data_IF_626744562226
#
_entry.id   IF_626744562226
#
_cell.length_a   1.000
_cell.length_b   1.000
_cell.length_c   1.000
_cell.angle_alpha   90.00
_cell.angle_beta   90.00
_cell.angle_gamma   90.00
#
_symmetry.space_group_name_H-M   'P 1'
#
loop_
_entity.id
_entity.type
_entity.pdbx_description
1 polymer ?
#
# COMPACT_ATOMS: atom_id res chain seq x y z
N UNK A 1 -9.95 3.91 -1.40
CA UNK A 1 -9.26 4.53 -0.91
C UNK A 1 -9.11 4.22 0.46
N UNK A 2 -8.03 4.63 1.32
CA UNK A 2 -7.38 3.78 2.59
C UNK A 2 -6.88 5.10 3.28
N UNK A 3 -7.19 5.52 4.16
CA UNK A 3 -6.72 6.83 4.95
C UNK A 3 -7.72 7.64 4.04
N UNK A 4 -6.89 8.99 4.42
CA UNK A 4 -6.61 10.58 3.42
C UNK A 4 -6.38 10.17 2.11
N UNK A 5 -5.05 10.09 1.76
CA UNK A 5 -4.63 10.10 0.66
C UNK A 5 -3.97 9.28 0.07
N UNK A 6 -4.09 7.63 0.32
CA UNK A 6 -3.84 6.13 0.08
C UNK A 6 -5.19 5.90 -0.74
N UNK A 7 -4.39 4.79 -2.04
CA UNK A 7 -5.24 4.71 -3.35
C UNK A 7 -4.31 3.21 -3.79
N UNK A 8 -5.30 2.52 -3.46
CA UNK A 8 -4.85 1.04 -4.13
C UNK A 8 -6.06 0.81 -5.60
N UNK A 9 -5.63 0.69 -6.50
CA UNK A 9 -6.31 0.89 -7.69
C UNK A 9 -5.60 -0.48 -8.80
N UNK A 10 -5.98 -0.75 -9.56
CA UNK A 10 -5.66 -1.84 -10.58
C UNK A 10 -5.32 -1.15 -11.78
N UNK A 11 -4.30 -1.42 -12.62
CA UNK A 11 -3.63 -0.65 -13.40
C UNK A 11 -4.15 -0.17 -14.57
N UNK A 12 -5.71 -1.10 -14.76
CA UNK A 12 -6.15 -0.64 -15.86
C UNK A 12 -7.52 0.37 -15.55
N UNK A 13 -7.35 0.44 -14.62
CA UNK A 13 -8.78 1.73 -14.50
C UNK A 13 -7.93 3.19 -13.98
N UNK A 14 -8.69 4.18 -14.32
CA UNK A 14 -7.59 5.58 -13.92
C UNK A 14 -7.94 5.63 -12.29
N UNK A 15 -6.74 6.45 -11.92
CA UNK A 15 -7.05 7.09 -10.12
C UNK A 15 -7.96 8.11 -10.12
N UNK A 16 -8.71 7.90 -9.33
CA UNK A 16 -9.29 9.08 -8.96
C UNK A 16 -9.02 10.26 -8.47
N UNK A 17 -7.77 10.38 -8.23
CA UNK A 17 -6.60 11.45 -7.70
C UNK A 17 -5.82 11.22 -7.70
N UNK A 18 -5.00 12.03 -8.88
CA UNK A 18 -3.60 11.86 -9.66
C UNK A 18 -2.54 12.34 -8.58
N UNK A 19 -2.94 13.01 -8.09
CA UNK A 19 -2.16 13.48 -6.48
C UNK A 19 -1.97 13.17 -5.45
N UNK A 20 -2.71 12.21 -5.04
CA UNK A 20 -2.77 11.41 -4.35
C UNK A 20 -1.23 10.21 -4.08
N UNK A 21 -1.58 9.54 -3.10
CA UNK A 21 -0.31 8.41 -3.02
C UNK A 21 -1.43 7.01 -3.43
N UNK A 22 -1.08 6.85 -4.77
CA UNK A 22 -1.61 5.53 -5.83
C UNK A 22 -0.79 4.79 -6.24
N UNK A 23 -0.73 3.54 -5.05
CA UNK A 23 -0.42 2.10 -5.37
C UNK A 23 -0.99 1.19 -6.43
N UNK A 24 -0.61 1.15 -7.79
CA UNK A 24 -0.44 0.21 -8.80
C UNK A 24 -0.73 -1.20 -8.68
N UNK A 25 -1.82 -1.87 -8.24
CA UNK A 25 -1.92 -3.69 -8.22
C UNK A 25 -2.73 -3.82 -8.78
N UNK A 26 -2.34 -5.56 -9.79
CA UNK A 26 -3.42 -5.78 -10.07
C UNK A 26 -3.85 -7.10 -8.71
N UNK A 27 -5.41 -7.31 -9.13
CA UNK A 27 -6.07 -8.23 -8.40
C UNK A 27 -5.47 -9.38 -9.07
N UNK A 28 -4.42 -9.92 -8.33
CA UNK A 28 -3.68 -11.54 -8.61
C UNK A 28 -4.51 -12.61 -7.78
N UNK A 29 -4.01 -13.61 -7.71
CA UNK A 29 -4.01 -15.07 -7.02
C UNK A 29 -3.38 -15.03 -5.68
N UNK A 30 -2.33 -14.37 -5.58
CA UNK A 30 -1.71 -13.60 -4.62
C UNK A 30 -2.53 -13.55 -2.97
N UNK A 31 -2.42 -13.36 -2.42
CA UNK A 31 -3.40 -13.24 -0.59
C UNK A 31 -2.94 -11.34 -0.86
N UNK A 32 -4.40 -10.35 -0.73
CA UNK A 32 -3.69 -9.36 -0.10
C UNK A 32 -3.97 -8.07 -1.21
N UNK A 33 -5.12 -8.08 -2.35
CA UNK A 33 -5.21 -7.57 -3.10
C UNK A 33 -5.75 -6.04 -2.48
N UNK A 34 -6.10 -5.88 -0.96
CA UNK A 34 -6.47 -5.04 -0.33
C UNK A 34 -8.18 -5.21 -0.23
N UNK A 35 -8.96 -5.90 -1.04
CA UNK A 35 -9.96 -6.13 -0.30
C UNK A 35 -10.65 -7.10 1.06
N UNK A 36 -9.53 -7.73 1.21
CA UNK A 36 -9.53 -8.19 2.93
C UNK A 36 -9.56 -7.34 3.92
N UNK A 37 -10.56 -7.04 4.91
CA UNK A 37 -10.43 -6.26 5.87
C UNK A 37 -9.43 -5.99 6.93
N UNK A 38 -8.34 -6.67 7.14
CA UNK A 38 -7.39 -6.69 7.53
C UNK A 38 -6.23 -5.98 6.49
N UNK A 39 -6.23 -6.24 5.82
CA UNK A 39 -5.38 -5.41 4.62
C UNK A 39 -5.70 -3.94 4.82
N UNK A 40 -7.44 -3.78 4.62
CA UNK A 40 -7.77 -2.35 4.49
C UNK A 40 -7.39 -1.75 6.06
N UNK A 41 -7.27 -2.46 6.89
CA UNK A 41 -6.94 -1.81 7.96
C UNK A 41 -5.43 -1.47 8.33
N UNK A 42 -4.86 -2.48 7.66
CA UNK A 42 -3.29 -1.73 7.68
C UNK A 42 -2.78 -0.92 6.95
N UNK A 43 -3.63 -0.43 6.04
CA UNK A 43 -2.96 0.08 5.31
C UNK A 43 -4.14 1.66 5.31
N UNK A 44 -5.46 1.76 6.24
CA UNK A 44 -5.47 2.71 6.76
C UNK A 44 -4.72 3.38 8.04
N UNK A 45 -3.78 2.28 8.61
CA UNK A 45 -2.69 2.57 9.69
C UNK A 45 -1.74 3.05 9.15
N UNK A 46 -1.75 2.60 8.25
CA UNK A 46 -0.07 2.91 7.62
C UNK A 46 -0.02 4.47 7.00
N UNK A 47 -0.79 4.89 6.00
CA UNK A 47 -1.10 5.91 6.27
C UNK A 47 -1.05 6.98 6.67
N UNK A 48 -1.55 6.57 7.88
CA UNK A 48 -1.22 7.89 9.45
C UNK A 48 0.40 8.05 9.88
N UNK A 49 0.97 6.97 9.40
CA UNK A 49 2.58 7.29 9.99
C UNK A 49 3.50 7.94 9.23
N UNK A 50 4.04 8.65 9.79
CA UNK A 50 5.34 9.35 9.35
C UNK A 50 6.50 8.38 9.18
N UNK A 51 6.63 7.52 7.88
CA UNK A 51 7.81 7.33 6.90
C UNK A 51 8.90 7.53 6.92
N UNK A 52 8.93 9.04 6.92
CA UNK A 52 9.88 9.72 6.07
C UNK A 52 11.33 9.08 6.92
N UNK A 53 12.34 8.65 5.77
CA UNK A 53 13.68 8.07 6.32
C UNK A 53 13.77 6.65 7.09
N UNK A 54 12.82 6.11 7.03
CA UNK A 54 12.62 4.58 7.61
C UNK A 54 12.74 3.41 6.65
N UNK A 55 12.90 2.64 7.41
CA UNK A 55 13.14 0.92 7.31
C UNK A 55 11.92 0.54 7.48
N UNK A 56 11.22 0.00 7.01
CA UNK A 56 10.00 -1.10 7.01
C UNK A 56 10.32 -2.61 6.41
N UNK A 57 9.97 -3.62 7.72
CA UNK A 57 9.79 -4.67 7.09
C UNK A 57 8.37 -5.22 6.80
N UNK A 58 7.99 -5.55 5.99
CA UNK A 58 6.70 -6.20 5.37
C UNK A 58 6.85 -7.67 5.58
N UNK A 59 6.00 -8.40 6.74
CA UNK A 59 6.53 -9.76 7.22
C UNK A 59 5.15 -10.51 6.66
N UNK A 60 5.06 -11.31 5.99
CA UNK A 60 3.89 -12.04 5.36
C UNK A 60 3.84 -11.33 3.81
N UNK A 61 4.46 -10.95 2.85
CA UNK A 61 4.05 -10.01 2.44
C UNK A 61 3.31 -10.16 1.18
N UNK A 62 3.21 -11.41 0.90
CA UNK A 62 2.13 -11.78 -0.46
C UNK A 62 2.28 -11.28 -1.93
N UNK A 63 1.03 -10.36 -1.59
CA UNK A 63 1.31 -9.70 -2.85
C UNK A 63 2.41 -8.44 -3.07
N UNK A 64 2.51 -8.02 -1.88
CA UNK A 64 3.59 -7.02 -1.25
C UNK A 64 3.03 -5.84 -1.37
N UNK A 65 1.89 -5.76 -0.88
CA UNK A 65 0.91 -4.47 -0.97
C UNK A 65 1.47 -3.26 0.11
N UNK A 66 1.64 -3.41 1.17
CA UNK A 66 2.00 -2.91 2.24
C UNK A 66 2.76 -2.37 2.39
N UNK A 67 4.13 -3.73 1.64
CA UNK A 67 5.35 -2.68 1.63
C UNK A 67 5.57 -1.52 0.32
N UNK A 68 4.68 -1.84 -0.56
CA UNK A 68 4.86 -1.11 -1.55
C UNK A 68 4.00 0.49 -1.15
N UNK A 69 2.75 0.33 -0.20
CA UNK A 69 2.30 1.64 -0.14
C UNK A 69 3.50 2.47 0.93
N UNK A 70 4.62 1.60 1.86
CA UNK A 70 4.98 1.90 2.60
C UNK A 70 6.37 3.18 2.36
N UNK A 71 6.51 2.24 0.74
CA UNK A 71 7.55 2.93 -0.01
C UNK A 71 7.27 4.60 -0.29
N UNK A 72 5.61 4.11 -1.10
CA UNK A 72 4.78 5.58 -1.74
C UNK A 72 4.65 6.56 -0.75
N UNK A 73 4.59 6.44 0.48
CA UNK A 73 4.43 6.89 1.56
C UNK A 73 5.45 7.63 2.18
N UNK A 74 6.74 7.51 1.78
CA UNK A 74 7.88 7.70 2.35
C UNK A 74 8.51 7.41 3.07
N UNK A 75 8.81 5.54 2.78
CA UNK A 75 9.80 4.98 3.76
C UNK A 75 10.75 4.88 2.39
N UNK A 76 12.19 5.18 3.44
CA UNK A 76 13.73 5.42 2.27
C UNK A 76 13.77 3.73 2.04
N UNK A 77 13.36 2.67 2.51
CA UNK A 77 13.33 0.90 2.48
C UNK A 77 12.37 -0.08 3.08
N UNK A 78 12.05 -0.45 2.03
CA UNK A 78 11.54 -1.57 2.25
C UNK A 78 12.12 -3.22 2.64
N UNK A 79 12.03 -4.31 3.20
CA UNK A 79 12.30 -5.57 3.33
C UNK A 79 11.12 -6.08 3.27
N UNK A 80 10.68 -6.99 2.57
CA UNK A 80 9.67 -8.17 2.06
C UNK A 80 9.88 -9.37 2.79
N UNK A 81 9.22 -10.18 3.43
CA UNK A 81 9.42 -11.87 3.90
C UNK A 81 8.37 -12.56 3.99
#
# INVERSE_FOLDING_TARGET
>A
KFGERLWICPSWRDVPDPNAVNVLLDPGLAFGTGTHATTALCLQWLEQQDLSGKTVVDFGCGSGILGIAAIKLGAERVIGI
#
